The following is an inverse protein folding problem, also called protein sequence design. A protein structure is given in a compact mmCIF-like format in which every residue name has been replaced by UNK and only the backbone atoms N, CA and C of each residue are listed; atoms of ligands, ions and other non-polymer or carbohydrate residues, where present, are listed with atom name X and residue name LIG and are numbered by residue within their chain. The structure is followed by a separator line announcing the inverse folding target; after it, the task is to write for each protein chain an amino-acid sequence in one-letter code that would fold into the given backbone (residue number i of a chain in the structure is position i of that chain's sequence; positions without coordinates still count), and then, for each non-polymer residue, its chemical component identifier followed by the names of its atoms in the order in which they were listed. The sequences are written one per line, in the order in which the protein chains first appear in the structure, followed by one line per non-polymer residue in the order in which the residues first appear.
data_IF_320848049036
#
_entry.id   IF_320848049036
#
_cell.length_a   1.000
_cell.length_b   1.000
_cell.length_c   1.000
_cell.angle_alpha   90.00
_cell.angle_beta   90.00
_cell.angle_gamma   90.00
#
_symmetry.space_group_name_H-M   'P 1'
#
loop_
_entity.id
_entity.type
_entity.pdbx_description
1 polymer ?
#
# COMPACT_ATOMS: atom_id res chain seq x y z
N UNK A 1 -20.43 -13.62 4.59
CA UNK A 1 -19.23 -12.74 5.30
C UNK A 1 -18.33 -14.03 6.18
N UNK A 2 -17.74 -14.89 5.57
CA UNK A 2 -16.94 -15.82 6.16
C UNK A 2 -15.87 -16.64 5.49
N UNK A 3 -15.53 -16.60 4.37
CA UNK A 3 -14.52 -17.18 3.45
C UNK A 3 -13.21 -16.70 2.80
N UNK A 4 -13.27 -15.04 3.04
CA UNK A 4 -12.26 -14.39 2.78
C UNK A 4 -11.38 -14.21 4.08
N UNK A 5 -11.73 -14.19 4.74
CA UNK A 5 -10.74 -14.12 6.47
C UNK A 5 -9.82 -15.48 6.54
N UNK A 6 -10.40 -16.79 6.09
CA UNK A 6 -9.86 -17.26 6.41
C UNK A 6 -8.52 -18.07 5.56
N UNK A 7 -8.66 -17.36 4.48
CA UNK A 7 -7.26 -17.58 3.40
C UNK A 7 -6.41 -17.05 3.85
N UNK A 8 -6.58 -15.46 4.67
CA UNK A 8 -5.03 -14.64 5.16
C UNK A 8 -4.81 -15.29 6.47
N UNK A 9 -5.41 -16.28 7.05
CA UNK A 9 -5.05 -17.07 8.23
C UNK A 9 -4.27 -17.57 8.44
N UNK A 10 -4.71 -18.86 6.84
CA UNK A 10 -4.08 -20.44 7.01
C UNK A 10 -2.90 -20.31 6.58
N UNK A 11 -1.84 -19.16 6.35
CA UNK A 11 -0.32 -19.44 6.79
C UNK A 11 -0.03 -19.02 8.13
N UNK A 12 -0.48 -18.25 9.02
CA UNK A 12 -0.36 -18.16 10.26
C UNK A 12 -0.50 -19.19 11.13
N UNK A 13 -1.67 -19.65 10.67
CA UNK A 13 -2.18 -20.98 11.54
C UNK A 13 -1.43 -22.44 11.12
N UNK A 14 -0.66 -22.86 9.76
CA UNK A 14 -0.05 -23.33 9.52
C UNK A 14 1.16 -23.57 9.84
N UNK A 15 2.07 -22.32 10.37
CA UNK A 15 2.97 -21.51 10.78
C UNK A 15 3.12 -22.17 12.70
N UNK A 16 1.92 -21.68 13.23
CA UNK A 16 1.78 -22.22 14.14
C UNK A 16 2.01 -23.71 14.76
N UNK A 17 0.80 -24.53 13.90
CA UNK A 17 1.08 -25.85 13.56
C UNK A 17 2.70 -26.36 13.76
N UNK A 18 3.16 -25.96 12.33
CA UNK A 18 4.75 -26.01 12.64
C UNK A 18 5.49 -26.26 13.71
N UNK A 19 5.34 -24.76 14.15
CA UNK A 19 6.02 -24.69 15.33
C UNK A 19 5.87 -25.48 16.65
N UNK A 20 4.37 -26.07 16.66
CA UNK A 20 4.01 -27.10 17.89
C UNK A 20 4.49 -28.32 17.68
N UNK A 21 4.38 -28.68 16.47
CA UNK A 21 4.99 -30.18 15.50
C UNK A 21 6.43 -29.91 16.14
N UNK A 22 7.23 -29.44 15.81
CA UNK A 22 8.90 -28.71 16.14
C UNK A 22 9.16 -29.12 17.71
N UNK A 23 8.16 -28.74 18.31
CA UNK A 23 8.29 -28.30 20.01
C UNK A 23 7.97 -29.55 20.43
N UNK A 24 6.92 -30.57 20.06
CA UNK A 24 6.40 -32.01 20.54
C UNK A 24 7.61 -32.84 19.85
N UNK A 25 8.22 -32.77 18.69
CA UNK A 25 9.29 -33.68 18.23
C UNK A 25 10.69 -33.17 19.30
N UNK A 26 10.86 -31.80 19.55
CA UNK A 26 12.06 -31.93 20.00
C UNK A 26 12.18 -32.38 21.85
N UNK A 27 10.71 -32.09 22.66
CA UNK A 27 10.34 -33.13 23.60
C UNK A 27 10.37 -34.64 23.71
N UNK A 28 10.46 -35.25 22.58
CA UNK A 28 10.33 -36.85 22.53
C UNK A 28 12.25 -37.08 22.33
N UNK A 29 12.68 -36.52 21.44
CA UNK A 29 13.98 -36.38 20.95
C UNK A 29 15.20 -35.82 22.36
N UNK A 30 14.23 -35.24 23.07
CA UNK A 30 14.78 -34.99 24.49
C UNK A 30 15.05 -36.51 25.76
N UNK A 31 13.79 -36.76 25.37
CA UNK A 31 13.10 -37.83 26.08
C UNK A 31 14.01 -38.99 25.47
N UNK A 32 14.50 -39.11 24.38
CA UNK A 32 14.98 -40.76 24.04
C UNK A 32 16.54 -40.45 24.30
N UNK A 33 16.72 -39.36 24.29
CA UNK A 33 18.23 -38.79 24.73
C UNK A 33 18.67 -38.94 25.91
N UNK A 34 18.05 -39.03 26.89
CA UNK A 34 18.13 -39.08 28.33
C UNK A 34 18.09 -40.52 28.20
N UNK A 35 17.25 -41.55 27.95
CA UNK A 35 16.71 -42.66 28.24
C UNK A 35 18.31 -43.45 27.96
N UNK A 36 18.96 -42.77 26.50
CA UNK A 36 20.32 -43.44 25.94
C UNK A 36 22.06 -43.10 26.97
N UNK A 37 21.59 -42.43 27.43
CA UNK A 37 23.12 -41.83 28.13
C UNK A 37 23.60 -40.79 27.06
N UNK A 38 23.10 -40.11 26.43
CA UNK A 38 23.33 -39.12 25.36
C UNK A 38 22.63 -37.83 25.57
N UNK A 39 22.48 -37.55 26.94
CA UNK A 39 21.64 -36.07 27.08
C UNK A 39 22.89 -34.95 26.50
N UNK A 40 23.74 -35.01 26.72
CA UNK A 40 24.70 -33.63 26.51
C UNK A 40 24.48 -33.55 24.69
N UNK A 41 24.86 -34.79 23.74
CA UNK A 41 24.50 -34.77 22.78
C UNK A 41 23.03 -34.18 22.15
N UNK A 42 22.30 -34.41 22.37
CA UNK A 42 20.86 -34.40 22.31
C UNK A 42 20.62 -32.52 22.35
N UNK A 43 21.32 -32.26 23.80
CA UNK A 43 20.67 -30.89 23.77
C UNK A 43 21.67 -29.99 23.07
N UNK A 44 22.60 -30.42 22.71
CA UNK A 44 23.47 -29.48 21.64
C UNK A 44 23.26 -29.23 20.53
N UNK A 45 22.78 -30.37 19.91
CA UNK A 45 21.79 -30.60 18.70
C UNK A 45 20.37 -29.46 18.92
N UNK A 46 19.71 -29.24 19.66
CA UNK A 46 18.41 -29.11 20.01
C UNK A 46 18.84 -27.47 20.33
N UNK A 47 19.99 -26.75 20.75
CA UNK A 47 20.53 -25.60 20.95
C UNK A 47 20.82 -25.12 19.80
N UNK A 48 21.08 -26.16 18.66
CA UNK A 48 22.13 -25.42 17.69
C UNK A 48 21.07 -25.22 16.83
N UNK A 49 19.68 -26.21 16.40
CA UNK A 49 18.63 -25.98 15.46
C UNK A 49 17.63 -24.58 16.21
N UNK A 50 17.15 -24.65 17.69
CA UNK A 50 17.26 -23.72 18.33
C UNK A 50 17.65 -22.28 17.55
N UNK A 51 19.35 -22.17 17.52
CA UNK A 51 20.08 -21.15 16.86
C UNK A 51 20.34 -20.58 15.71
N UNK A 52 19.64 -21.68 15.16
CA UNK A 52 19.59 -21.70 13.68
C UNK A 52 18.35 -21.35 12.77
N UNK A 53 17.40 -21.53 13.86
CA UNK A 53 16.06 -21.10 13.62
C UNK A 53 15.82 -19.08 13.87
N UNK A 54 16.30 -19.22 15.18
CA UNK A 54 16.55 -17.82 15.34
C UNK A 54 17.66 -17.00 14.67
N UNK A 55 18.41 -16.94 14.07
CA UNK A 55 19.24 -17.07 13.11
C UNK A 55 18.50 -16.51 11.71
N UNK A 56 17.77 -17.69 11.49
CA UNK A 56 16.78 -17.49 9.65
C UNK A 56 15.52 -16.69 9.88
N UNK A 57 14.80 -17.03 10.95
CA UNK A 57 13.98 -16.24 11.12
C UNK A 57 13.64 -15.05 12.05
N UNK A 58 14.19 -15.22 13.20
CA UNK A 58 14.25 -14.28 14.22
C UNK A 58 15.10 -13.41 13.44
N UNK A 59 16.09 -13.20 12.98
CA UNK A 59 16.41 -11.94 12.10
C UNK A 59 16.03 -11.40 11.08
N UNK A 60 14.72 -11.34 10.48
CA UNK A 60 13.62 -10.75 9.85
C UNK A 60 13.01 -9.99 10.39
N UNK A 61 11.64 -10.89 11.43
CA UNK A 61 10.96 -10.26 12.37
C UNK A 61 11.56 -9.04 12.97
N UNK A 62 12.54 -9.53 13.89
CA UNK A 62 13.33 -9.12 15.04
C UNK A 62 13.99 -7.63 14.32
N UNK A 63 14.16 -7.79 12.86
CA UNK A 63 14.59 -6.30 12.00
C UNK A 63 13.77 -5.33 11.90
N UNK A 64 12.61 -5.89 11.39
CA UNK A 64 11.31 -5.56 11.65
C UNK A 64 11.07 -4.73 12.29
N UNK A 65 10.88 -5.13 13.62
CA UNK A 65 10.35 -4.99 15.03
C UNK A 65 11.01 -3.66 15.53
N UNK A 66 12.94 -4.27 15.55
CA UNK A 66 13.53 -3.38 15.73
C UNK A 66 13.51 -2.08 15.10
N UNK A 67 13.52 -2.08 13.91
CA UNK A 67 13.26 -1.31 13.17
C UNK A 67 12.29 0.28 13.35
N UNK A 68 11.04 -0.33 14.32
CA UNK A 68 9.31 0.51 14.48
C UNK A 68 10.07 0.79 15.53
N UNK A 69 11.00 0.22 16.74
CA UNK A 69 11.30 0.53 18.26
C UNK A 69 11.96 1.65 17.99
N UNK A 70 13.13 1.33 16.87
CA UNK A 70 14.13 2.62 16.71
C UNK A 70 13.30 3.86 16.17
N UNK A 71 12.34 3.76 15.57
CA UNK A 71 11.53 5.02 14.86
C UNK A 71 11.37 5.28 16.17
N UNK A 72 10.49 4.27 17.22
CA UNK A 72 9.63 4.83 18.05
C UNK A 72 10.51 5.50 19.26
N UNK A 73 11.77 5.19 19.58
CA UNK A 73 12.89 5.69 20.05
C UNK A 73 13.33 6.81 19.41
N UNK A 74 13.87 7.44 18.40
CA UNK A 74 14.23 8.40 17.58
C UNK A 74 13.16 9.65 17.50
N UNK A 75 11.83 8.73 17.61
CA UNK A 75 11.04 10.42 17.89
C UNK A 75 10.51 10.29 19.46
N UNK A 76 10.88 9.40 20.57
CA UNK A 76 10.91 9.51 21.79
C UNK A 76 11.89 10.23 22.17
N UNK A 77 12.71 11.16 22.08
CA UNK A 77 14.01 11.53 22.21
C UNK A 77 13.77 13.65 21.77
N UNK A 78 12.73 13.25 21.07
CA UNK A 78 12.43 14.97 20.13
C UNK A 78 11.29 15.36 21.52
N UNK A 79 11.31 16.31 22.31
CA UNK A 79 10.21 16.80 23.22
C UNK A 79 9.35 17.63 21.99
N UNK A 80 8.75 17.05 21.37
CA UNK A 80 7.48 16.97 20.89
C UNK A 80 6.88 17.79 21.29
N UNK A 81 6.28 18.75 21.92
CA UNK A 81 5.31 19.02 23.32
C UNK A 81 4.25 19.12 21.62
N UNK A 82 3.19 18.32 22.24
CA UNK A 82 2.22 18.47 20.79
C UNK A 82 1.13 19.65 21.04
N UNK A 83 1.89 20.82 22.28
CA UNK A 83 0.86 21.74 22.42
C UNK A 83 1.27 22.98 21.82
N UNK A 84 2.94 22.98 21.00
CA UNK A 84 3.76 23.95 20.71
C UNK A 84 3.48 24.81 19.26
N UNK A 85 2.82 25.65 19.01
CA UNK A 85 3.02 25.78 17.41
C UNK A 85 3.91 24.74 16.53
N UNK A 86 3.57 24.61 15.36
CA UNK A 86 4.71 24.00 13.96
C UNK A 86 5.02 24.87 13.58
N UNK A 87 6.65 24.99 13.14
CA UNK A 87 7.54 25.76 12.26
C UNK A 87 7.50 25.05 10.89
N UNK A 88 7.51 26.97 10.63
CA UNK A 88 7.19 26.66 9.06
C UNK A 88 8.15 26.04 8.32
N UNK A 89 9.48 25.81 8.71
CA UNK A 89 10.41 25.23 7.87
C UNK A 89 10.38 23.99 7.51
N UNK A 90 10.14 23.17 6.03
CA UNK A 90 9.78 21.70 5.58
C UNK A 90 10.69 20.82 6.23
N UNK A 91 11.89 21.60 6.50
CA UNK A 91 13.54 20.95 6.79
C UNK A 91 13.26 20.03 7.92
N UNK A 92 12.32 20.79 9.13
CA UNK A 92 12.52 20.29 10.53
C UNK A 92 11.60 18.63 10.30
N UNK A 93 10.58 18.69 9.26
CA UNK A 93 9.83 17.47 8.66
C UNK A 93 10.31 16.26 7.74
N UNK A 94 11.16 16.60 7.39
CA UNK A 94 12.08 15.87 5.69
C UNK A 94 12.98 15.01 6.55
N UNK A 95 12.68 14.13 5.90
CA UNK A 95 13.93 12.90 5.99
C UNK A 95 14.05 11.94 5.24
N UNK A 96 14.72 12.42 3.90
CA UNK A 96 14.97 11.41 2.40
C UNK A 96 15.46 10.37 2.37
N UNK A 97 15.87 9.91 3.97
CA UNK A 97 16.18 8.12 4.45
C UNK A 97 14.65 7.41 5.40
N UNK A 98 14.01 8.47 4.97
CA UNK A 98 12.88 7.96 6.09
C UNK A 98 11.88 5.95 5.11
N UNK A 99 12.21 5.63 6.29
CA UNK A 99 11.73 4.15 5.68
C UNK A 99 10.11 4.17 5.94
N UNK A 100 9.68 3.58 4.58
CA UNK A 100 8.33 3.80 4.40
C UNK A 100 7.48 2.41 5.34
N UNK A 101 6.79 2.78 5.95
CA UNK A 101 5.79 2.01 7.02
C UNK A 101 4.66 2.13 7.33
N UNK A 102 4.04 2.89 5.78
CA UNK A 102 2.07 2.80 6.35
C UNK A 102 1.90 1.47 5.26
N UNK A 103 0.57 1.63 5.94
CA UNK A 103 -0.42 0.46 5.38
C UNK A 103 -1.99 1.45 4.97
N UNK A 104 -2.64 0.64 3.80
CA UNK A 104 -3.44 0.89 3.47
C UNK A 104 -4.32 1.63 4.90
N UNK A 105 -4.74 0.50 5.35
CA UNK A 105 -5.51 1.25 6.76
C UNK A 105 -4.83 2.23 7.67
N UNK A 106 -3.64 2.70 7.90
CA UNK A 106 -3.09 3.54 8.56
C UNK A 106 -3.55 4.78 7.89
N UNK A 107 -3.33 5.07 6.65
CA UNK A 107 -3.94 6.08 5.81
C UNK A 107 -5.79 6.11 5.94
N UNK A 108 -6.13 4.92 5.64
CA UNK A 108 -7.75 5.12 6.01
C UNK A 108 -8.34 5.66 7.12
N UNK A 109 -7.31 5.38 7.76
CA UNK A 109 -7.89 5.66 9.61
C UNK A 109 -7.82 7.26 9.49
N UNK A 110 -7.14 8.14 8.98
CA UNK A 110 -6.35 9.35 9.17
C UNK A 110 -7.99 10.33 8.82
N UNK A 111 -7.66 11.09 10.18
CA UNK A 111 -8.90 11.93 10.34
C UNK A 111 -8.67 13.72 10.31
N UNK A 112 -9.61 13.82 8.48
CA UNK A 112 -8.89 15.36 8.60
C UNK A 112 -9.37 16.43 9.90
N UNK A 113 -8.58 17.34 9.88
CA UNK A 113 -8.79 18.59 10.98
C UNK A 113 -8.67 17.90 12.18
N UNK A 114 -7.89 16.76 12.34
CA UNK A 114 -8.21 15.83 13.73
C UNK A 114 -6.66 15.45 13.71
N UNK A 115 -5.88 14.66 13.25
CA UNK A 115 -4.49 14.21 13.30
C UNK A 115 -3.80 15.15 13.02
N UNK A 116 -2.89 15.01 13.63
CA UNK A 116 -1.32 16.69 13.77
C UNK A 116 -0.39 15.70 13.21
N UNK A 117 0.28 17.02 12.11
CA UNK A 117 1.34 16.20 11.68
C UNK A 117 2.87 15.35 12.46
N UNK A 118 2.60 15.86 14.22
CA UNK A 118 3.55 15.34 14.67
C UNK A 118 3.01 14.25 15.23
N UNK A 119 1.36 13.88 15.18
CA UNK A 119 1.29 12.55 15.66
C UNK A 119 1.59 11.64 14.37
N UNK A 120 1.47 11.79 13.31
CA UNK A 120 1.65 10.64 12.38
C UNK A 120 3.49 10.76 11.99
N UNK A 121 3.97 12.08 12.25
CA UNK A 121 5.29 11.57 12.46
C UNK A 121 5.71 10.87 13.63
N UNK A 122 5.42 10.73 14.59
CA UNK A 122 5.54 9.88 15.58
C UNK A 122 5.08 8.24 14.91
N UNK A 123 3.81 8.30 14.64
CA UNK A 123 3.52 6.64 14.00
C UNK A 123 4.52 6.35 12.82
N UNK A 124 4.78 7.02 11.60
CA UNK A 124 5.26 6.75 10.24
C UNK A 124 6.55 7.40 10.37
N UNK A 125 7.16 8.03 11.16
CA UNK A 125 8.20 8.96 11.23
C UNK A 125 8.40 10.76 10.46
N UNK A 126 9.18 11.27 9.52
CA UNK A 126 9.31 12.32 8.75
C UNK A 126 9.07 11.57 7.24
N UNK A 127 8.75 12.84 6.34
CA UNK A 127 8.05 12.54 5.47
C UNK A 127 9.64 12.46 3.96
N UNK A 128 9.75 12.09 3.64
CA UNK A 128 10.57 11.28 2.29
C UNK A 128 11.13 13.29 1.74
N UNK A 129 9.67 13.56 1.38
CA UNK A 129 9.87 14.94 0.44
C UNK A 129 8.76 16.01 1.75
N UNK A 130 9.23 16.87 1.60
CA UNK A 130 8.45 18.28 2.56
C UNK A 130 8.36 19.69 1.98
N UNK A 131 7.42 20.23 1.59
CA UNK A 131 7.00 21.03 0.53
C UNK A 131 6.10 22.30 1.25
N UNK A 132 6.49 23.75 1.56
CA UNK A 132 5.59 24.43 2.04
C UNK A 132 4.92 25.12 0.61
N UNK A 133 3.93 25.02 0.66
CA UNK A 133 2.87 26.14 -0.42
C UNK A 133 2.11 27.13 0.39
N UNK A 134 1.61 27.99 -0.52
CA UNK A 134 0.35 28.83 0.13
C UNK A 134 -0.62 28.55 0.86
N UNK A 135 -1.27 27.07 0.48
CA UNK A 135 -2.13 26.51 1.03
C UNK A 135 -1.74 25.51 2.28
N UNK A 136 -0.22 25.72 2.47
CA UNK A 136 -0.27 24.63 3.21
C UNK A 136 1.18 23.74 3.61
N UNK A 137 1.52 23.07 4.50
CA UNK A 137 2.46 22.02 4.11
C UNK A 137 2.07 20.37 3.63
N UNK A 138 3.00 20.65 2.18
CA UNK A 138 2.55 18.81 1.73
C UNK A 138 3.81 17.86 2.28
N UNK A 139 3.63 16.84 2.28
CA UNK A 139 4.35 15.68 3.22
C UNK A 139 4.20 14.23 1.91
N UNK A 140 5.59 14.33 1.54
CA UNK A 140 5.37 12.84 0.82
C UNK A 140 5.93 11.71 1.63
N UNK A 141 5.15 10.53 1.50
CA UNK A 141 6.08 9.17 1.69
C UNK A 141 5.99 8.05 0.87
N UNK A 142 7.34 7.67 0.49
CA UNK A 142 7.55 7.25 -0.72
C UNK A 142 8.45 5.44 0.01
N UNK A 143 8.17 4.67 -1.21
CA UNK A 143 8.44 3.16 -0.82
C UNK A 143 9.79 3.16 -1.64
N UNK A 144 9.84 3.95 -2.56
CA UNK A 144 11.30 4.37 -3.37
C UNK A 144 11.49 3.25 -4.66
N UNK A 145 10.55 3.19 -5.03
CA UNK A 145 10.00 1.98 -6.40
C UNK A 145 9.05 3.11 -7.36
N UNK A 146 8.69 4.46 -6.62
CA UNK A 146 8.24 5.32 -7.43
C UNK A 146 6.30 4.91 -8.06
N UNK A 147 6.06 3.50 -7.39
CA UNK A 147 4.87 3.14 -7.61
C UNK A 147 3.77 2.94 -6.38
N UNK A 148 4.46 3.33 -4.94
CA UNK A 148 3.80 3.16 -4.14
C UNK A 148 4.13 4.37 -3.13
N UNK A 149 3.31 5.43 -3.04
CA UNK A 149 3.39 6.38 -2.12
C UNK A 149 2.12 7.11 -1.47
N UNK A 150 2.38 8.24 -0.55
CA UNK A 150 1.06 8.56 0.03
C UNK A 150 2.04 10.19 -0.02
N UNK A 151 1.00 10.92 -0.90
CA UNK A 151 0.94 12.19 -0.42
C UNK A 151 0.07 12.89 0.78
N UNK A 152 -0.03 13.76 1.27
CA UNK A 152 -0.60 14.07 2.62
C UNK A 152 -0.49 15.96 2.42
N UNK A 153 -1.50 16.71 3.06
CA UNK A 153 -1.94 18.01 2.66
C UNK A 153 -2.04 18.20 4.51
N UNK A 154 -1.41 19.37 4.80
CA UNK A 154 -1.81 19.92 5.94
C UNK A 154 -1.88 21.56 5.95
N UNK A 155 -2.95 21.64 6.57
CA UNK A 155 -3.19 23.33 7.05
C UNK A 155 -2.79 23.68 8.36
N UNK A 156 -2.78 25.11 9.20
CA UNK A 156 -2.59 25.04 10.23
C UNK A 156 -3.89 25.50 10.53
N UNK A 157 -3.82 25.13 11.97
CA UNK A 157 -5.19 25.15 13.51
C UNK A 157 -4.86 26.60 13.61
N UNK A 158 -5.78 26.94 14.67
CA UNK A 158 -5.66 28.13 15.29
C UNK A 158 -4.75 28.23 16.19
N UNK A 159 -3.87 27.26 16.92
CA UNK A 159 -3.18 27.22 17.23
C UNK A 159 -1.48 27.63 16.48
N UNK A 160 -1.90 27.31 15.70
CA UNK A 160 -0.63 27.26 14.31
C UNK A 160 0.04 25.86 14.62
N UNK A 161 -0.86 24.75 14.71
CA UNK A 161 0.07 23.71 14.55
C UNK A 161 -0.38 22.87 12.85
N UNK A 162 0.11 22.09 12.38
CA UNK A 162 -0.69 21.63 11.13
C UNK A 162 -1.13 20.36 11.27
N UNK A 163 -2.40 19.92 11.16
CA UNK A 163 -3.26 19.57 10.68
C UNK A 163 -3.66 18.80 9.33
N UNK A 164 -3.69 17.20 9.69
CA UNK A 164 -4.08 16.63 8.25
C UNK A 164 -5.20 16.82 7.76
N UNK A 165 -5.07 17.39 6.64
CA UNK A 165 -5.97 18.42 5.83
C UNK A 165 -6.77 17.10 4.13
N UNK A 166 -6.47 15.74 4.30
CA UNK A 166 -6.26 15.11 3.43
C UNK A 166 -5.07 14.35 2.46
N UNK A 167 -5.86 13.72 1.13
CA UNK A 167 -4.16 13.45 1.08
C UNK A 167 -5.02 12.01 -0.56
N UNK A 168 -3.61 11.53 -0.81
CA UNK A 168 -3.98 10.63 -2.17
C UNK A 168 -2.76 9.53 -1.63
N UNK A 169 -3.36 8.24 -1.38
CA UNK A 169 -2.57 7.27 -1.25
C UNK A 169 -2.60 6.59 -2.46
N UNK A 170 -1.51 5.99 -3.41
CA UNK A 170 -0.98 5.41 -4.47
C UNK A 170 -0.66 4.03 -4.48
N UNK A 171 -0.99 2.84 -5.04
CA UNK A 171 -0.49 1.29 -4.67
C UNK A 171 -0.62 0.92 -6.15
N UNK A 172 0.29 0.05 -6.51
CA UNK A 172 0.44 -0.78 -7.93
C UNK A 172 -0.48 -1.81 -7.57
N UNK A 173 -1.40 -1.66 -8.73
CA UNK A 173 -2.23 -2.27 -9.27
C UNK A 173 -2.49 -4.13 -9.24
N UNK A 174 -3.18 -4.85 -8.69
CA UNK A 174 -2.86 -6.21 -8.29
C UNK A 174 -3.85 -7.37 -9.85
N UNK A 175 -2.62 -8.04 -10.50
CA UNK A 175 -4.14 -8.66 -11.68
C UNK A 175 -3.72 -8.08 -13.18
N UNK A 176 -2.79 -6.83 -12.96
CA UNK A 176 -2.64 -6.14 -14.39
C UNK A 176 -0.73 -5.99 -14.72
N UNK A 177 -0.64 -6.51 -15.72
CA UNK A 177 1.28 -6.33 -15.80
C UNK A 177 1.81 -4.86 -16.71
N UNK A 178 2.44 -4.45 -16.39
CA UNK A 178 2.76 -2.86 -16.62
C UNK A 178 4.30 -3.84 -17.66
N UNK A 179 3.34 -3.26 -18.91
CA UNK A 179 4.35 -3.40 -19.74
C UNK A 179 4.98 -2.18 -20.20
N UNK A 180 6.59 -2.29 -20.41
CA UNK A 180 7.02 -0.42 -20.98
C UNK A 180 7.11 -0.37 -22.57
N UNK A 181 6.71 -1.54 -23.52
CA UNK A 181 6.78 -1.66 -24.67
C UNK A 181 5.25 -1.96 -25.24
N UNK A 182 4.19 -1.39 -24.32
CA UNK A 182 2.91 -2.00 -25.02
C UNK A 182 2.61 -1.74 -26.04
N UNK A 183 2.16 -2.77 -26.55
CA UNK A 183 1.33 -2.67 -27.94
C UNK A 183 0.05 -3.21 -28.09
N UNK A 184 -1.18 -1.87 -28.14
CA UNK A 184 -2.29 -2.01 -28.09
C UNK A 184 -3.26 -3.19 -29.33
N UNK A 185 -3.96 -4.08 -28.07
CA UNK A 185 -4.83 -5.32 -28.49
C UNK A 185 -6.14 -4.75 -28.27
N UNK A 186 -6.62 -3.45 -28.02
CA UNK A 186 -7.95 -2.65 -28.12
C UNK A 186 -8.75 -2.99 -29.47
N UNK A 187 -9.77 -3.49 -29.86
CA UNK A 187 -10.51 -3.13 -31.04
C UNK A 187 -11.29 -1.91 -30.81
N UNK A 188 -11.70 -1.56 -32.07
CA UNK A 188 -12.72 -0.81 -32.24
C UNK A 188 -14.08 -0.79 -31.66
N UNK A 189 -14.59 -1.84 -31.62
CA UNK A 189 -15.84 -2.27 -30.84
C UNK A 189 -15.54 -2.73 -29.06
N UNK A 190 -14.68 -2.70 -29.40
CA UNK A 190 -14.25 -2.77 -27.31
C UNK A 190 -13.93 -1.74 -26.82
N UNK A 191 -13.76 -0.62 -27.52
CA UNK A 191 -13.47 0.41 -27.04
C UNK A 191 -15.21 1.81 -27.27
N UNK A 192 -16.17 1.32 -28.11
CA UNK A 192 -17.34 1.51 -28.47
C UNK A 192 -17.87 1.05 -27.15
N UNK A 193 -17.80 -0.59 -26.84
CA UNK A 193 -18.52 -1.24 -25.57
C UNK A 193 -18.43 -0.62 -24.47
N UNK A 194 -17.47 0.23 -23.91
CA UNK A 194 -17.35 0.96 -23.15
C UNK A 194 -18.88 1.45 -22.56
N UNK A 195 -18.67 1.45 -20.85
CA UNK A 195 -20.28 2.22 -20.92
C UNK A 195 -19.46 2.56 -18.81
N UNK A 196 -19.47 4.18 -19.31
CA UNK A 196 -19.06 5.13 -18.20
C UNK A 196 -20.73 4.68 -16.68
N UNK A 197 -20.25 4.73 -15.72
CA UNK A 197 -21.49 4.83 -15.25
C UNK A 197 -22.78 6.04 -15.47
N UNK A 198 -22.93 7.20 -16.01
CA UNK A 198 -23.60 8.14 -17.02
C UNK A 198 -24.37 7.00 -18.26
N UNK A 199 -23.90 6.47 -18.29
CA UNK A 199 -24.43 5.87 -19.93
C UNK A 199 -24.97 4.35 -19.54
N UNK A 200 -25.46 4.07 -18.30
CA UNK A 200 -25.80 2.86 -17.40
C UNK A 200 -27.51 2.52 -18.38
N UNK A 201 -27.91 3.66 -18.71
CA UNK A 201 -28.88 3.12 -19.38
C UNK A 201 -28.94 2.68 -21.11
N UNK A 202 -27.50 2.76 -21.24
CA UNK A 202 -27.26 1.71 -22.93
C UNK A 202 -26.67 0.59 -22.21
N UNK A 203 -26.79 0.43 -21.42
CA UNK A 203 -26.51 -1.21 -20.71
C UNK A 203 -25.73 -1.20 -19.77
N UNK A 204 -25.17 -2.02 -19.06
CA UNK A 204 -24.16 -2.01 -18.18
C UNK A 204 -22.98 -1.90 -18.15
N UNK A 205 -23.19 -1.12 -16.99
CA UNK A 205 -21.64 -0.15 -16.25
C UNK A 205 -20.62 -1.63 -16.18
N UNK A 206 -19.54 -0.78 -17.10
CA UNK A 206 -18.24 -1.40 -16.98
C UNK A 206 -17.98 -2.09 -16.27
N UNK A 207 -17.18 -2.85 -16.22
CA UNK A 207 -16.59 -3.48 -14.57
C UNK A 207 -15.09 -3.37 -14.59
N UNK A 208 -14.37 -3.27 -14.07
CA UNK A 208 -12.52 -3.11 -13.98
C UNK A 208 -12.20 -4.84 -13.97
N UNK A 209 -13.29 -5.95 -13.55
CA UNK A 209 -12.71 -7.35 -13.51
C UNK A 209 -13.00 -7.83 -14.55
N UNK A 210 -14.04 -6.98 -15.65
CA UNK A 210 -13.96 -7.78 -17.24
C UNK A 210 -12.68 -7.37 -18.10
N UNK A 211 -12.21 -5.77 -17.47
CA UNK A 211 -11.58 -5.16 -18.30
C UNK A 211 -9.98 -5.98 -18.40
N UNK A 212 -9.82 -6.07 -17.18
CA UNK A 212 -8.29 -6.79 -16.43
C UNK A 212 -8.57 -8.23 -17.53
N UNK A 213 -9.47 -8.74 -17.35
CA UNK A 213 -9.54 -10.53 -17.49
C UNK A 213 -9.12 -9.99 -19.24
N UNK A 214 -9.95 -9.20 -20.02
CA UNK A 214 -9.52 -9.62 -21.41
C UNK A 214 -8.50 -8.08 -21.56
N UNK A 215 -7.72 -7.32 -21.32
CA UNK A 215 -6.69 -6.78 -21.12
C UNK A 215 -5.88 -6.82 -20.12
N UNK A 216 -5.28 -7.76 -19.51
CA UNK A 216 -4.38 -8.16 -18.40
C UNK A 216 -3.00 -7.00 -18.79
N UNK A 217 -2.73 -6.46 -19.60
CA UNK A 217 -1.70 -5.98 -19.58
C UNK A 217 -1.83 -4.35 -20.05
N UNK A 218 -1.21 -3.50 -19.80
CA UNK A 218 -1.23 -2.06 -19.72
C UNK A 218 0.06 -1.58 -19.47
N UNK A 219 0.12 -0.16 -19.94
CA UNK A 219 1.48 0.67 -20.18
C UNK A 219 1.63 1.05 -18.56
N UNK A 220 0.55 1.48 -18.02
CA UNK A 220 0.75 2.03 -16.66
C UNK A 220 -0.54 1.53 -15.96
N UNK A 221 -0.50 1.16 -14.48
CA UNK A 221 -1.11 0.29 -14.18
C UNK A 221 -1.54 0.82 -12.33
N UNK A 222 -2.01 1.81 -11.74
CA UNK A 222 -2.11 2.18 -10.38
C UNK A 222 -4.21 2.04 -9.70
N UNK A 223 -3.86 1.82 -8.52
CA UNK A 223 -4.78 2.33 -7.49
C UNK A 223 -4.69 3.33 -6.49
N UNK A 224 -5.56 4.35 -6.09
CA UNK A 224 -5.33 5.82 -5.52
C UNK A 224 -6.88 5.57 -4.34
N UNK A 225 -6.59 6.05 -3.62
CA UNK A 225 -7.00 6.87 -2.22
C UNK A 225 -6.91 7.92 -2.17
N UNK A 226 -8.31 8.42 -2.07
CA UNK A 226 -7.89 9.92 -1.94
C UNK A 226 -9.07 10.27 -0.64
N UNK A 227 -8.43 10.80 0.23
CA UNK A 227 -9.14 11.39 1.35
C UNK A 227 -9.56 12.88 1.37
N UNK A 228 -10.44 13.41 1.46
CA UNK A 228 -10.57 14.79 1.05
C UNK A 228 -10.80 15.46 2.72
N UNK A 229 -10.29 17.12 2.79
CA UNK A 229 -10.55 17.26 4.06
C UNK A 229 -11.81 17.49 4.32
N UNK A 230 -13.21 17.01 3.84
CA UNK A 230 -14.49 16.81 4.51
C UNK A 230 -14.36 15.37 5.24
N UNK A 231 -13.69 14.79 5.14
CA UNK A 231 -13.44 13.21 5.72
C UNK A 231 -14.23 12.36 4.49
N UNK A 232 -14.51 12.55 3.40
CA UNK A 232 -15.49 12.08 2.56
C UNK A 232 -14.15 11.18 1.63
N UNK A 233 -13.78 9.87 1.26
CA UNK A 233 -12.76 9.04 0.60
C UNK A 233 -12.95 8.24 -0.87
N UNK A 234 -12.44 8.70 -1.43
CA UNK A 234 -12.70 7.85 -3.17
C UNK A 234 -11.61 7.25 -3.22
N UNK A 235 -12.06 5.99 -3.68
CA UNK A 235 -11.26 4.82 -4.01
C UNK A 235 -10.95 4.68 -5.93
N UNK A 236 -10.03 4.69 -6.62
CA UNK A 236 -10.04 4.69 -8.12
C UNK A 236 -9.06 4.07 -8.51
N UNK A 237 -9.37 3.56 -9.60
CA UNK A 237 -7.89 2.69 -10.70
C UNK A 237 -7.81 3.31 -12.12
N UNK A 238 -6.51 3.27 -12.37
CA UNK A 238 -6.42 4.70 -13.36
C UNK A 238 -6.03 3.54 -14.37
N UNK A 239 -6.09 2.79 -15.31
CA UNK A 239 -5.36 2.07 -16.84
C UNK A 239 -5.12 2.98 -17.55
N UNK A 240 -3.51 3.09 -18.51
CA UNK A 240 -2.90 3.60 -19.22
C UNK A 240 -2.51 2.57 -20.01
N UNK A 241 -3.16 2.34 -21.41
CA UNK A 241 -3.05 2.13 -22.34
C UNK A 241 -2.55 2.09 -24.09
N UNK A 242 -1.83 3.56 -23.53
CA UNK A 242 -0.57 4.27 -24.44
C UNK A 242 0.36 3.18 -25.29
N UNK A 243 -0.46 3.32 -26.54
CA UNK A 243 0.73 2.52 -27.86
C UNK A 243 0.94 3.49 -28.81
N UNK A 244 1.56 4.31 -28.58
CA UNK A 244 2.20 5.63 -29.73
C UNK A 244 1.66 5.30 -31.41
N UNK A 245 2.75 4.05 -31.41
CA UNK A 245 3.39 3.31 -32.77
C UNK A 245 2.01 2.67 -33.12
N UNK A 246 0.90 2.45 -32.41
CA UNK A 246 0.04 1.50 -33.10
C UNK A 246 -0.45 2.07 -34.62
N UNK A 247 -1.27 1.35 -34.81
CA UNK A 247 -1.43 1.87 -36.49
C UNK A 247 -3.14 2.74 -36.17
N UNK A 248 -3.72 3.64 -36.92
CA UNK A 248 -4.47 4.44 -36.80
C UNK A 248 -6.08 3.83 -36.53
N UNK A 249 -6.02 2.45 -36.87
CA UNK A 249 -7.17 1.32 -37.15
C UNK A 249 -7.19 1.03 -35.46
N UNK A 250 -6.28 1.60 -34.71
CA UNK A 250 -5.95 0.94 -32.85
C UNK A 250 -6.02 2.36 -32.20
N UNK A 251 -6.74 1.84 -30.96
CA UNK A 251 -6.24 3.49 -30.17
C UNK A 251 -4.51 3.78 -29.58
N UNK A 252 -4.47 4.62 -30.21
CA UNK A 252 -2.91 5.02 -29.24
C UNK A 252 -3.01 5.80 -28.57
N UNK A 253 -3.60 6.57 -27.56
CA UNK A 253 -3.98 6.73 -26.06
C UNK A 253 -5.47 5.77 -25.48
N UNK A 254 -5.36 5.10 -24.72
CA UNK A 254 -6.22 4.90 -24.01
C UNK A 254 -6.33 4.85 -22.78
N UNK A 255 -7.23 5.58 -21.88
CA UNK A 255 -7.10 5.91 -20.44
C UNK A 255 -8.25 5.69 -19.93
N UNK A 256 -8.87 4.52 -18.87
CA UNK A 256 -9.56 4.44 -18.29
C UNK A 256 -9.54 4.06 -16.79
N UNK A 257 -10.75 5.27 -16.05
CA UNK A 257 -10.54 5.57 -15.23
C UNK A 257 -12.09 4.66 -14.12
N UNK A 258 -11.74 4.02 -12.89
CA UNK A 258 -12.68 3.23 -12.37
C UNK A 258 -12.30 4.01 -11.07
N UNK A 259 -14.11 3.60 -10.55
CA UNK A 259 -14.74 4.69 -9.28
C UNK A 259 -15.06 3.20 -8.21
N UNK A 260 -14.98 2.51 -6.95
CA UNK A 260 -15.08 1.64 -6.19
C UNK A 260 -16.67 2.03 -5.73
N UNK A 261 -17.37 1.02 -5.78
CA UNK A 261 -18.67 0.93 -6.16
C UNK A 261 -19.08 0.16 -4.66
N UNK A 262 -19.05 0.79 -3.24
CA UNK A 262 -19.14 0.08 -1.88
C UNK A 262 -20.30 -1.01 -2.40
N UNK A 263 -21.76 -0.67 -2.61
CA UNK A 263 -22.68 -1.82 -2.62
C UNK A 263 -22.41 -2.98 -3.72
N UNK A 264 -21.94 -2.78 -4.66
CA UNK A 264 -21.18 -3.99 -5.98
C UNK A 264 -20.44 -4.72 -5.14
N UNK A 265 -19.14 -3.86 -4.16
CA UNK A 265 -17.89 -4.72 -3.96
C UNK A 265 -16.87 -4.50 -5.38
N UNK A 266 -17.34 -3.39 -6.17
CA UNK A 266 -16.08 -4.20 -7.82
C UNK A 266 -15.91 -2.33 -7.77
N UNK A 267 -15.37 -2.44 -8.87
CA UNK A 267 -15.08 -1.08 -9.57
C UNK A 267 -15.49 -0.73 -10.69
N UNK A 268 -16.01 0.23 -10.73
CA UNK A 268 -17.02 0.36 -12.56
C UNK A 268 -16.13 1.49 -13.37
N UNK A 269 -16.43 1.49 -14.32
CA UNK A 269 -15.85 2.73 -15.48
C UNK A 269 -16.64 4.11 -14.84
N UNK A 270 -15.62 4.81 -14.81
CA UNK A 270 -16.37 6.14 -13.96
C UNK A 270 -16.01 7.39 -15.11
N UNK A 271 -14.71 7.41 -15.61
CA UNK A 271 -13.75 7.41 -16.89
C UNK A 271 -13.96 6.84 -18.13
N UNK A 272 -13.83 7.73 -19.25
CA UNK A 272 -12.18 6.94 -20.16
C UNK A 272 -11.90 8.29 -20.89
N UNK A 273 -11.17 7.61 -21.85
CA UNK A 273 -10.58 9.10 -22.89
C UNK A 273 -10.14 8.87 -24.16
N UNK A 274 -10.08 8.47 -25.32
CA UNK A 274 -9.56 7.48 -26.61
C UNK A 274 -9.13 8.68 -27.14
N UNK A 275 -7.45 8.81 -27.73
CA UNK A 275 -7.07 8.96 -28.92
C UNK A 275 -6.76 8.56 -29.91
N UNK A 276 -7.09 8.53 -31.31
CA UNK A 276 -6.54 7.90 -32.36
C UNK A 276 -5.33 8.42 -33.45
N UNK A 277 -5.02 9.77 -33.10
CA UNK A 277 -4.26 10.36 -34.07
C UNK A 277 -5.41 10.81 -35.01
N UNK A 278 -4.98 12.34 -35.10
CA UNK A 278 -5.96 13.37 -35.66
C UNK A 278 -5.36 13.11 -37.37
N UNK A 279 -6.07 13.76 -38.35
CA UNK A 279 -5.75 13.44 -39.64
C UNK A 279 -5.02 14.27 -40.51
#
# INVERSE_FOLDING_TARGET
MSVFLSWRYKPIILYLAVIVACFVLAIILFRMGQKRGRFLFTAIVLALIGLSFFATLGGSVYRGAMKKYRLIQQVSQSELDEEKPDSDDPKEYEDKSAIYNWTEEDFENLKPKVDTLRSIIKSHGKGNYVEMESSGLKVRYDRGDGNEYIDLSFVKDEKGRFVYDGGTATYPLDGVTEVANYSSNWTEEQINSLRTKDQAYFGPTTSLSEVVREHPQAKEAWRSIKVHSSGIMHKSVDLDYTDQNSPIEKAQLLRLSFEYNEKKKDYYLSYNSVDRGHW
#
